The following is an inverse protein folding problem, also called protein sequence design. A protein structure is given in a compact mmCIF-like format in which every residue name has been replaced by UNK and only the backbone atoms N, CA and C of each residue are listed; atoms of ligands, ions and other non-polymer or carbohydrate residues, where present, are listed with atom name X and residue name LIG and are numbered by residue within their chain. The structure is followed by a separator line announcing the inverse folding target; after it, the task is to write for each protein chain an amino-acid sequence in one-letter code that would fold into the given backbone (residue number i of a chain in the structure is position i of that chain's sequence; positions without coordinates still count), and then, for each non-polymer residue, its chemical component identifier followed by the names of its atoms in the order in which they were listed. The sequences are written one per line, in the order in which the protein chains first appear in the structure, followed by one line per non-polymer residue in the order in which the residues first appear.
data_IF_195641830856
#
_entry.id   IF_195641830856
#
_cell.length_a   1.000
_cell.length_b   1.000
_cell.length_c   1.000
_cell.angle_alpha   90.00
_cell.angle_beta   90.00
_cell.angle_gamma   90.00
#
_symmetry.space_group_name_H-M   'P 1'
#
loop_
_entity.id
_entity.type
_entity.pdbx_description
1 polymer ?
#
# COMPACT_ATOMS: atom_id res chain seq x y z
N UNK A 1 -7.04 32.33 -0.97
CA UNK A 1 -6.43 31.61 -0.96
C UNK A 1 -7.16 30.95 -1.10
N UNK A 2 -6.51 31.17 -0.87
CA UNK A 2 -6.17 30.36 -0.90
C UNK A 2 -6.06 29.83 -0.93
N UNK A 3 -6.14 29.76 -1.45
CA UNK A 3 -5.98 29.51 -1.13
C UNK A 3 -6.27 28.72 -1.56
N UNK A 4 -6.83 29.12 -2.25
CA UNK A 4 -6.95 28.57 -1.26
C UNK A 4 -5.62 27.98 -1.30
N UNK A 5 -5.31 28.17 -0.75
CA UNK A 5 -4.14 28.08 -0.87
C UNK A 5 -4.02 26.44 -0.32
N UNK A 6 -3.64 26.03 -1.23
CA UNK A 6 -3.15 24.53 -1.33
C UNK A 6 -1.19 24.66 -0.58
N UNK A 7 -0.83 23.96 0.64
CA UNK A 7 0.04 23.84 0.97
C UNK A 7 0.50 22.49 0.87
N UNK A 8 1.69 22.19 0.03
CA UNK A 8 2.27 20.92 0.07
C UNK A 8 2.99 20.41 1.01
N UNK A 9 3.55 21.45 1.81
CA UNK A 9 3.89 20.72 3.02
C UNK A 9 2.58 19.69 3.99
N UNK A 10 1.70 20.05 3.68
CA UNK A 10 0.24 20.24 4.64
C UNK A 10 -0.71 18.65 4.22
N UNK A 11 -0.09 17.69 4.65
CA UNK A 11 -0.56 16.20 4.07
C UNK A 11 -1.60 16.45 4.94
N UNK A 12 -1.46 17.25 5.97
CA UNK A 12 -3.17 17.47 6.59
C UNK A 12 -4.14 18.01 5.67
N UNK A 13 -3.76 18.59 4.83
CA UNK A 13 -4.52 19.31 3.76
C UNK A 13 -5.71 17.89 3.36
N UNK A 14 -5.29 16.99 3.17
CA UNK A 14 -5.99 15.87 2.54
C UNK A 14 -6.54 14.93 3.88
N UNK A 15 -7.77 14.61 3.83
CA UNK A 15 -8.51 13.67 4.64
C UNK A 15 -7.70 12.68 5.01
N UNK A 16 -7.80 12.38 6.49
CA UNK A 16 -6.82 10.58 7.02
C UNK A 16 -7.45 9.96 6.42
N UNK A 17 -6.90 8.76 6.25
CA UNK A 17 -7.25 7.64 5.34
C UNK A 17 -8.41 6.89 6.59
N UNK A 18 -7.87 7.01 7.78
CA UNK A 18 -8.55 6.31 8.87
C UNK A 18 -8.74 5.01 8.51
N UNK A 19 -7.29 4.46 8.21
CA UNK A 19 -6.55 3.20 8.33
C UNK A 19 -5.03 3.03 8.02
N UNK A 20 -4.71 2.32 8.13
CA UNK A 20 -3.10 2.05 7.69
C UNK A 20 -2.87 0.65 6.40
N UNK A 21 -1.64 0.46 6.52
CA UNK A 21 -1.24 -0.60 5.45
C UNK A 21 -1.49 -1.81 6.29
N UNK A 22 -1.10 -1.94 7.57
CA UNK A 22 -1.28 -2.84 8.69
C UNK A 22 -2.37 -3.41 8.15
N UNK A 23 -3.23 -2.85 8.69
CA UNK A 23 -4.84 -3.11 8.76
C UNK A 23 -5.53 -3.36 7.56
N UNK A 24 -5.06 -2.47 6.05
CA UNK A 24 -5.03 -3.72 4.83
C UNK A 24 -4.62 -5.04 4.65
N UNK A 25 -3.23 -5.37 4.89
CA UNK A 25 -2.61 -6.35 5.64
C UNK A 25 -3.15 -7.75 5.80
N UNK A 26 -3.96 -7.01 7.63
CA UNK A 26 -4.26 -7.60 8.19
C UNK A 26 -5.54 -8.28 7.52
N UNK A 27 -6.70 -7.48 6.98
CA UNK A 27 -7.62 -7.82 5.92
C UNK A 27 -7.38 -8.20 4.76
N UNK A 28 -6.36 -8.51 4.25
CA UNK A 28 -5.82 -9.47 3.16
C UNK A 28 -6.26 -10.75 3.85
N UNK A 29 -5.27 -10.79 4.96
CA UNK A 29 -4.78 -12.54 5.39
C UNK A 29 -6.52 -12.60 5.65
N UNK A 30 -7.13 -12.27 6.31
CA UNK A 30 -8.40 -12.33 7.18
C UNK A 30 -9.07 -12.70 5.81
N UNK A 31 -8.88 -12.35 4.53
CA UNK A 31 -10.08 -13.02 3.72
C UNK A 31 -9.41 -13.62 2.55
N UNK A 32 -8.32 -14.09 2.79
CA UNK A 32 -8.09 -15.43 1.92
C UNK A 32 -7.10 -14.61 0.64
N UNK A 33 -7.09 -13.18 0.84
CA UNK A 33 -6.68 -12.78 -0.89
C UNK A 33 -5.49 -13.13 -1.20
N UNK A 34 -4.92 -12.91 -2.48
CA UNK A 34 -3.54 -13.19 -2.59
C UNK A 34 -2.85 -11.85 -2.85
N UNK A 35 -3.68 -10.92 -3.58
CA UNK A 35 -2.96 -9.37 -4.08
C UNK A 35 -3.95 -8.69 -2.78
N UNK A 36 -3.17 -7.59 -2.59
CA UNK A 36 -3.93 -6.24 -2.23
C UNK A 36 -3.28 -4.99 -3.17
N UNK A 37 -4.06 -4.28 -3.68
CA UNK A 37 -3.51 -3.49 -4.62
C UNK A 37 -4.14 -2.11 -3.90
N UNK A 38 -3.04 -1.36 -4.12
CA UNK A 38 -3.36 0.19 -3.60
C UNK A 38 -2.82 1.07 -4.59
N UNK A 39 -3.70 1.75 -5.27
CA UNK A 39 -3.85 2.97 -6.66
C UNK A 39 -4.16 4.01 -5.98
N UNK A 40 -3.32 5.59 -6.70
CA UNK A 40 -4.15 6.39 -6.32
C UNK A 40 -5.31 6.27 -7.54
N UNK A 41 -6.49 6.90 -6.73
CA UNK A 41 -7.74 7.57 -8.05
C UNK A 41 -8.38 6.04 -7.71
N UNK A 42 -8.39 5.06 -6.75
CA UNK A 42 -9.13 4.36 -6.47
C UNK A 42 -9.00 3.87 -4.67
N UNK A 43 -9.94 3.05 -4.52
CA UNK A 43 -10.10 2.42 -3.29
C UNK A 43 -9.03 1.34 -3.45
N UNK A 44 -8.93 0.62 -1.73
CA UNK A 44 -8.17 -0.94 -1.79
C UNK A 44 -8.59 -1.09 -2.89
N UNK A 45 -7.93 -2.46 -3.69
CA UNK A 45 -8.40 -3.45 -4.11
C UNK A 45 -7.53 -4.97 -3.63
N UNK A 46 -8.97 -5.95 -3.44
CA UNK A 46 -8.56 -6.88 -3.06
C UNK A 46 -8.18 -8.28 -4.39
N UNK A 47 -7.23 -9.32 -4.28
CA UNK A 47 -7.94 -10.25 -5.68
C UNK A 47 -8.00 -11.64 -4.18
N UNK A 48 -9.03 -11.72 -5.04
CA UNK A 48 -9.45 -13.23 -4.11
C UNK A 48 -10.04 -14.02 -5.02
N UNK A 49 -9.91 -15.34 -4.88
CA UNK A 49 -9.80 -16.02 -5.75
C UNK A 49 -9.77 -16.22 -7.65
N UNK A 50 -8.95 -15.12 -7.60
CA UNK A 50 -8.72 -14.57 -9.34
C UNK A 50 -9.56 -13.26 -9.38
N UNK A 51 -10.50 -12.94 -8.58
CA UNK A 51 -11.42 -11.98 -8.74
C UNK A 51 -11.28 -10.75 -7.85
N UNK A 52 -10.80 -9.58 -8.85
CA UNK A 52 -10.33 -8.63 -7.99
C UNK A 52 -11.58 -7.65 -7.51
N UNK A 53 -11.91 -7.27 -6.00
CA UNK A 53 -12.68 -6.84 -4.99
C UNK A 53 -12.59 -5.70 -4.31
N UNK A 54 -13.20 -4.80 -4.74
CA UNK A 54 -12.76 -3.48 -3.71
C UNK A 54 -13.18 -3.65 -2.35
N UNK A 55 -12.56 -2.89 -2.09
CA UNK A 55 -12.33 -2.91 -0.33
C UNK A 55 -13.52 -1.66 -0.20
N UNK A 56 -14.20 -1.27 0.65
CA UNK A 56 -15.80 -0.06 0.88
C UNK A 56 -14.77 0.59 2.26
N UNK A 57 -14.31 1.38 0.77
CA UNK A 57 -12.83 2.44 2.08
C UNK A 57 -13.00 2.90 0.84
N UNK A 58 -12.39 4.45 1.17
CA UNK A 58 -12.14 6.08 0.19
C UNK A 58 -10.96 5.56 -0.63
N UNK A 59 -11.17 6.19 -2.01
CA UNK A 59 -10.69 6.38 -2.64
C UNK A 59 -9.37 6.94 -2.52
N UNK A 60 -8.50 6.79 -2.65
CA UNK A 60 -6.82 7.07 -2.04
C UNK A 60 -6.15 8.47 -3.61
N UNK A 61 -5.32 9.12 -2.60
CA UNK A 61 -4.36 10.17 -3.31
C UNK A 61 -3.48 9.51 -3.79
N UNK A 62 -2.52 9.99 -4.69
CA UNK A 62 -1.27 9.66 -4.67
C UNK A 62 -0.51 9.59 -3.20
N UNK A 63 -0.79 10.73 -2.78
CA UNK A 63 0.14 11.19 -1.60
C UNK A 63 -0.13 10.52 -0.28
N UNK A 64 -1.38 9.97 -0.46
CA UNK A 64 -2.06 9.13 0.59
C UNK A 64 -1.82 7.42 0.26
N UNK A 65 -1.65 7.00 -0.87
CA UNK A 65 -0.72 5.76 -1.06
C UNK A 65 0.55 5.91 -1.01
N UNK A 66 1.62 7.17 -1.26
CA UNK A 66 2.59 6.91 -0.84
C UNK A 66 3.35 6.65 0.52
N UNK A 67 2.54 7.69 1.46
CA UNK A 67 2.83 7.77 2.75
C UNK A 67 2.16 6.03 3.65
N UNK A 68 1.03 5.44 3.08
CA UNK A 68 0.40 4.41 3.35
C UNK A 68 1.60 3.25 3.13
N UNK A 69 2.23 3.12 1.96
CA UNK A 69 3.45 2.15 1.84
C UNK A 69 4.88 2.51 2.25
N UNK A 70 5.40 4.02 2.38
CA UNK A 70 6.39 4.35 3.11
C UNK A 70 5.82 3.32 4.66
N UNK A 71 4.99 3.12 5.28
CA UNK A 71 4.71 2.68 6.57
C UNK A 71 5.94 1.65 6.81
N UNK A 72 6.29 0.77 5.10
CA UNK A 72 6.78 -0.38 5.89
C UNK A 72 8.17 0.03 5.09
N UNK A 73 8.68 0.90 4.85
CA UNK A 73 9.72 1.25 4.21
C UNK A 73 11.12 1.69 5.11
N UNK A 74 12.24 1.39 5.02
CA UNK A 74 12.90 2.16 5.66
C UNK A 74 13.82 3.48 4.94
N UNK A 75 14.55 4.10 5.08
CA UNK A 75 15.38 5.55 4.65
C UNK A 75 15.63 5.33 3.18
N UNK A 76 16.65 4.26 3.08
CA UNK A 76 17.09 3.92 2.14
C UNK A 76 16.54 3.27 1.16
N UNK A 77 15.47 2.30 1.72
CA UNK A 77 14.35 1.92 0.76
C UNK A 77 13.18 3.38 -0.08
N UNK A 78 13.11 4.24 0.55
CA UNK A 78 12.54 5.45 0.35
C UNK A 78 13.24 6.28 -0.87
N UNK A 79 14.54 6.10 -0.42
CA UNK A 79 15.48 7.12 -1.45
C UNK A 79 15.33 5.71 -2.71
N UNK A 80 15.77 4.90 -2.45
CA UNK A 80 15.66 4.09 -3.80
C UNK A 80 14.48 4.07 -4.92
N UNK A 81 14.05 4.53 -4.58
CA UNK A 81 11.87 4.17 -4.94
C UNK A 81 11.97 5.74 -5.76
N UNK A 82 12.58 6.90 -4.86
CA UNK A 82 11.96 8.22 -5.06
C UNK A 82 13.09 8.56 -6.30
N UNK A 83 14.29 7.40 -6.37
CA UNK A 83 15.12 8.04 -7.84
C UNK A 83 14.79 7.26 -8.96
N UNK A 84 14.18 5.73 -8.60
CA UNK A 84 14.17 4.92 -9.17
C UNK A 84 12.82 4.64 -10.11
N UNK A 85 11.45 5.55 -9.57
CA UNK A 85 10.28 5.16 -9.06
C UNK A 85 9.30 3.99 -9.06
N UNK A 86 10.87 3.29 -8.42
CA UNK A 86 9.72 0.99 -8.69
C UNK A 86 11.05 0.71 -7.55
N UNK A 87 10.20 -0.01 -6.41
CA UNK A 87 10.78 -0.73 -5.50
C UNK A 87 10.37 -2.14 -5.57
N UNK A 88 10.94 -3.48 -5.09
CA UNK A 88 11.06 -4.60 -5.09
C UNK A 88 11.15 -4.38 -3.31
N UNK A 89 10.34 -4.95 -2.69
CA UNK A 89 10.64 -5.43 -1.52
C UNK A 89 9.76 -6.47 -0.34
N UNK A 90 10.56 -6.58 1.34
CA UNK A 90 9.80 -7.53 1.80
C UNK A 90 10.12 -7.54 2.95
N UNK A 91 8.94 -7.84 3.64
CA UNK A 91 8.59 -7.48 5.08
C UNK A 91 7.99 -8.56 5.66
N UNK A 92 7.87 -8.24 6.94
CA UNK A 92 7.49 -9.44 7.79
C UNK A 92 6.64 -8.24 9.01
N UNK A 93 5.33 -9.27 9.17
CA UNK A 93 4.54 -8.42 9.68
C UNK A 93 4.55 -9.41 11.03
N UNK A 94 5.11 -9.28 12.06
CA UNK A 94 5.14 -10.58 13.34
C UNK A 94 3.55 -11.18 13.50
N UNK A 95 3.76 -12.17 13.87
CA UNK A 95 2.12 -12.78 14.36
C UNK A 95 1.04 -13.01 12.87
N UNK A 96 0.91 -12.63 12.14
CA UNK A 96 0.37 -12.33 10.61
C UNK A 96 0.78 -13.03 9.02
N UNK A 97 2.03 -12.39 8.76
CA UNK A 97 2.55 -12.90 7.21
C UNK A 97 3.80 -12.02 6.98
N UNK A 98 4.52 -12.83 6.07
CA UNK A 98 5.19 -12.33 5.11
C UNK A 98 4.65 -11.61 3.65
N UNK A 99 5.35 -10.74 3.27
CA UNK A 99 4.95 -9.76 2.23
C UNK A 99 5.70 -9.90 1.23
N UNK A 100 5.79 -9.25 0.26
CA UNK A 100 6.38 -9.13 -0.89
C UNK A 100 5.22 -7.67 -1.07
N UNK A 101 6.39 -6.62 -1.50
CA UNK A 101 5.91 -5.68 -1.96
C UNK A 101 6.60 -5.06 -3.30
N UNK A 102 5.73 -4.61 -4.05
CA UNK A 102 6.22 -3.82 -5.85
C UNK A 102 5.69 -2.96 -5.73
N UNK A 103 6.61 -1.40 -5.51
CA UNK A 103 5.60 0.31 -5.68
C UNK A 103 6.68 0.57 -6.56
N UNK A 104 5.35 1.37 -7.41
CA UNK A 104 5.98 2.00 -8.78
C UNK A 104 5.69 3.12 -9.09
N UNK A 105 5.59 4.20 -10.03
CA UNK A 105 4.94 5.04 -9.94
C UNK A 105 4.45 4.55 -11.78
N UNK A 106 3.18 5.09 -11.82
CA UNK A 106 2.62 4.84 -13.46
C UNK A 106 1.40 6.21 -13.37
N UNK A 107 1.69 6.47 -14.51
CA UNK A 107 1.55 7.31 -15.01
C UNK A 107 1.65 9.03 -14.33
N UNK A 108 2.68 8.92 -13.46
CA UNK A 108 2.75 10.37 -12.63
C UNK A 108 2.17 9.48 -10.96
N UNK A 109 1.42 8.77 -11.19
CA UNK A 109 0.83 8.17 -9.83
C UNK A 109 1.41 6.91 -9.33
N UNK A 110 1.78 6.90 -8.19
CA UNK A 110 1.71 5.93 -7.35
C UNK A 110 0.97 4.97 -6.39
N UNK A 111 1.39 3.77 -6.94
CA UNK A 111 1.17 2.71 -6.69
C UNK A 111 1.57 1.13 -5.98
N UNK A 112 1.08 0.25 -5.49
CA UNK A 112 1.76 -0.74 -5.13
C UNK A 112 0.80 -1.74 -5.27
N UNK A 113 1.00 -2.96 -5.04
CA UNK A 113 1.06 -4.42 -4.97
C UNK A 113 1.15 -5.32 -3.72
N UNK A 114 0.61 -5.83 -2.78
CA UNK A 114 1.32 -6.71 -1.88
C UNK A 114 0.55 -7.84 -2.44
N UNK A 115 1.87 -9.08 -1.88
CA UNK A 115 1.51 -10.31 -2.12
C UNK A 115 2.03 -10.82 -0.78
N UNK A 116 0.77 -11.57 -0.43
CA UNK A 116 1.00 -12.46 0.45
C UNK A 116 1.69 -13.72 0.66
N UNK A 117 2.57 -14.01 1.34
CA UNK A 117 3.64 -15.16 1.10
C UNK A 117 3.78 -15.81 2.56
N UNK A 118 2.60 -16.89 2.56
CA UNK A 118 2.83 -17.71 3.93
C UNK A 118 3.89 -18.84 4.73
N UNK A 119 3.76 -18.12 5.46
CA UNK A 119 5.11 -19.00 6.02
C UNK A 119 5.12 -20.55 6.13
N UNK A 120 6.50 -21.12 5.64
CA UNK A 120 6.25 -22.18 5.00
C UNK A 120 6.26 -22.97 6.04
N UNK A 121 5.51 -24.23 5.99
CA UNK A 121 4.69 -25.40 7.31
C UNK A 121 5.74 -25.97 6.43
N UNK A 122 6.65 -26.66 7.67
CA UNK A 122 7.62 -27.93 6.90
C UNK A 122 6.79 -29.02 7.32
N UNK A 123 5.77 -29.72 6.87
CA UNK A 123 5.10 -31.23 7.37
C UNK A 123 5.73 -32.15 6.75
N UNK A 124 6.23 -33.20 7.59
CA UNK A 124 6.89 -34.18 7.26
C UNK A 124 6.65 -35.23 8.24
#
# INVERSE_FOLDING_TARGET
MNQAGYDPNAASAEAPLGFNLHQLLKVMVEKGASDLHVTAGQAPLLRIDGQVIPLKLPQMTANQVKFLCYEVLGEEQKITFEKKNELDFAFSMEGIARFRGNMFVQRGCVGAVFRFIPYKVLSF
#
